data_IF_968014419267
#
_entry.id   IF_968014419267
#
_cell.length_a   1.000
_cell.length_b   1.000
_cell.length_c   1.000
_cell.angle_alpha   90.00
_cell.angle_beta   90.00
_cell.angle_gamma   90.00
#
_symmetry.space_group_name_H-M   'P 1'
#
loop_
_entity.id
_entity.type
_entity.pdbx_description
1 polymer ?
#
# COMPACT_ATOMS: atom_id res chain seq x y z
N UNK A 1 -2.66 -9.51 -44.81
CA UNK A 1 -1.83 -9.12 -44.05
C UNK A 1 -1.90 -9.72 -42.80
N UNK A 2 -0.61 -10.49 -42.70
CA UNK A 2 -0.77 -11.59 -41.66
C UNK A 2 -0.19 -10.26 -40.44
N UNK A 3 -0.94 -10.60 -39.17
CA UNK A 3 -0.79 -10.01 -37.70
C UNK A 3 0.04 -10.54 -37.49
N UNK A 4 1.54 -10.41 -37.25
CA UNK A 4 2.62 -11.40 -36.43
C UNK A 4 2.33 -11.19 -35.01
N UNK A 5 1.79 -11.92 -34.02
CA UNK A 5 2.04 -12.51 -32.79
C UNK A 5 3.04 -12.01 -32.02
N UNK A 6 3.91 -11.12 -31.50
CA UNK A 6 4.43 -11.22 -30.52
C UNK A 6 4.92 -12.37 -30.06
N UNK A 7 6.55 -12.77 -31.03
CA UNK A 7 6.97 -14.28 -30.63
C UNK A 7 7.86 -13.82 -29.34
N UNK A 8 7.22 -14.46 -28.19
CA UNK A 8 8.48 -14.48 -26.52
C UNK A 8 9.55 -14.43 -27.27
N UNK A 9 10.77 -14.02 -26.89
CA UNK A 9 12.24 -13.81 -27.35
C UNK A 9 12.51 -15.10 -26.89
N UNK A 10 12.96 -16.43 -26.65
CA UNK A 10 13.64 -17.33 -26.50
C UNK A 10 14.99 -16.62 -25.85
N UNK A 11 15.16 -17.02 -24.50
CA UNK A 11 16.66 -16.26 -23.71
C UNK A 11 15.77 -14.85 -22.69
N UNK A 12 14.90 -14.95 -21.74
CA UNK A 12 14.64 -13.88 -21.04
C UNK A 12 15.48 -14.18 -19.76
N UNK A 13 15.90 -15.60 -19.12
CA UNK A 13 16.34 -15.77 -18.04
C UNK A 13 17.82 -14.91 -17.86
N UNK A 14 18.85 -15.12 -18.93
CA UNK A 14 19.98 -14.99 -18.79
C UNK A 14 20.47 -13.63 -18.13
N UNK A 15 19.18 -12.68 -17.95
CA UNK A 15 19.50 -11.19 -18.29
C UNK A 15 18.94 -10.56 -16.30
N UNK A 16 18.44 -11.17 -15.95
CA UNK A 16 18.41 -11.40 -14.49
C UNK A 16 19.35 -11.30 -13.82
N UNK A 17 20.20 -10.62 -13.00
CA UNK A 17 21.49 -11.10 -11.69
C UNK A 17 20.41 -11.77 -11.28
N UNK A 18 20.80 -12.98 -10.05
CA UNK A 18 20.22 -14.07 -9.88
C UNK A 18 19.17 -13.86 -8.67
N UNK A 19 17.93 -14.06 -8.68
CA UNK A 19 16.94 -14.07 -8.11
C UNK A 19 17.21 -14.34 -6.68
N UNK A 20 16.78 -13.11 -5.66
CA UNK A 20 17.05 -13.26 -4.47
C UNK A 20 16.87 -14.27 -3.75
N UNK A 21 15.61 -15.18 -4.29
CA UNK A 21 14.96 -16.44 -3.68
C UNK A 21 14.49 -17.13 -4.94
N UNK A 22 14.57 -18.17 -5.31
CA UNK A 22 13.77 -19.31 -6.17
C UNK A 22 12.41 -19.75 -5.73
N UNK A 23 11.65 -18.73 -5.78
CA UNK A 23 9.79 -18.30 -5.64
C UNK A 23 8.74 -19.16 -6.34
N UNK A 24 8.80 -20.20 -5.98
CA UNK A 24 7.85 -21.30 -7.28
C UNK A 24 6.41 -21.03 -6.67
N UNK A 25 6.00 -21.06 -5.46
CA UNK A 25 4.71 -21.21 -5.29
C UNK A 25 4.08 -19.68 -4.91
N UNK A 26 3.19 -19.30 -5.68
CA UNK A 26 2.75 -18.13 -5.52
C UNK A 26 1.22 -17.83 -4.78
N UNK A 27 0.96 -17.64 -4.25
CA UNK A 27 -0.42 -17.38 -3.45
C UNK A 27 -0.70 -15.71 -4.05
N UNK A 28 -1.81 -16.23 -4.46
CA UNK A 28 -2.94 -15.03 -5.61
C UNK A 28 -4.05 -14.46 -4.98
N UNK A 29 -4.37 -13.43 -4.44
CA UNK A 29 -5.16 -12.78 -3.61
C UNK A 29 -6.51 -12.07 -4.64
N UNK A 30 -7.07 -11.89 -5.03
CA UNK A 30 -8.24 -11.27 -5.78
C UNK A 30 -8.93 -11.01 -5.45
N UNK A 31 -9.01 -9.03 -5.19
CA UNK A 31 -10.60 -8.27 -4.18
C UNK A 31 -11.42 -7.85 -5.81
N UNK A 32 -11.54 -8.14 -6.61
CA UNK A 32 -11.33 -7.18 -7.87
C UNK A 32 -11.28 -6.03 -8.52
N UNK A 33 -11.68 -5.25 -8.10
CA UNK A 33 -11.31 -4.01 -8.87
C UNK A 33 -11.40 -4.47 -10.44
N UNK A 34 -10.68 -3.19 -11.47
CA UNK A 34 -10.79 -3.08 -13.11
C UNK A 34 -9.71 -4.44 -13.48
N UNK A 35 -8.63 -4.87 -12.79
CA UNK A 35 -7.88 -5.87 -13.14
C UNK A 35 -8.89 -7.33 -12.79
N UNK A 36 -9.68 -7.54 -12.08
CA UNK A 36 -10.80 -8.42 -11.75
C UNK A 36 -11.94 -8.59 -12.60
N UNK A 37 -11.78 -7.54 -13.30
CA UNK A 37 -13.08 -6.96 -14.07
C UNK A 37 -13.58 -7.74 -15.77
N UNK A 38 -14.04 -7.60 -16.52
CA UNK A 38 -14.40 -7.73 -17.44
C UNK A 38 -15.14 -6.24 -18.09
N UNK A 39 -15.10 -5.66 -19.68
CA UNK A 39 -15.51 -4.69 -20.05
C UNK A 39 -16.14 -5.46 -21.37
N UNK A 40 -18.09 -4.81 -20.82
CA UNK A 40 -19.01 -5.92 -21.84
C UNK A 40 -19.81 -4.68 -22.26
N UNK A 41 -20.05 -4.97 -24.03
CA UNK A 41 -21.12 -3.94 -24.49
C UNK A 41 -22.95 -4.27 -23.90
N UNK A 42 -23.18 -3.23 -23.36
CA UNK A 42 -24.62 -3.30 -22.56
C UNK A 42 -25.33 -2.27 -23.28
N UNK A 43 -26.07 -2.16 -23.77
CA UNK A 43 -27.02 -1.47 -24.09
C UNK A 43 -26.32 0.11 -25.22
N UNK A 44 -25.01 -0.14 -25.86
CA UNK A 44 -24.48 0.93 -26.57
C UNK A 44 -23.28 1.71 -25.23
N UNK A 45 -23.00 1.03 -24.12
CA UNK A 45 -22.35 1.74 -22.85
C UNK A 45 -21.32 0.37 -22.91
N UNK A 46 -20.29 0.87 -22.86
CA UNK A 46 -19.46 0.06 -22.17
C UNK A 46 -19.75 -0.23 -20.21
N UNK A 47 -19.68 -1.45 -19.76
CA UNK A 47 -19.86 -1.70 -18.25
C UNK A 47 -18.81 -2.76 -18.17
N UNK A 48 -18.17 -2.52 -16.71
CA UNK A 48 -17.34 -3.53 -15.98
C UNK A 48 -17.81 -4.07 -15.14
N UNK A 49 -17.87 -5.43 -15.54
CA UNK A 49 -18.41 -6.80 -14.96
C UNK A 49 -17.25 -7.57 -14.20
N UNK A 50 -17.73 -7.72 -12.98
CA UNK A 50 -16.28 -8.04 -11.99
C UNK A 50 -16.85 -9.70 -12.06
N UNK A 51 -15.34 -10.40 -12.18
CA UNK A 51 -15.59 -11.91 -12.42
C UNK A 51 -15.94 -12.56 -11.21
N UNK A 52 -16.49 -13.95 -11.13
CA UNK A 52 -16.18 -13.99 -9.94
C UNK A 52 -16.16 -16.01 -10.18
N UNK A 53 -15.07 -16.59 -8.75
CA UNK A 53 -14.63 -18.13 -9.24
C UNK A 53 -14.86 -18.91 -9.64
N UNK A 54 -16.38 -18.94 -10.41
CA UNK A 54 -17.30 -20.27 -11.07
C UNK A 54 -16.82 -20.18 -12.55
N UNK A 55 -15.79 -18.99 -13.06
CA UNK A 55 -15.96 -19.36 -14.27
C UNK A 55 -14.09 -19.36 -14.52
N UNK A 56 -14.14 -20.87 -14.97
CA UNK A 56 -12.52 -21.21 -15.39
C UNK A 56 -11.01 -20.54 -15.58
N UNK A 57 -10.92 -20.36 -14.75
CA UNK A 57 -9.29 -19.01 -15.02
C UNK A 57 -9.94 -17.53 -14.49
N UNK A 58 -10.08 -16.72 -14.03
CA UNK A 58 -10.04 -15.23 -13.65
C UNK A 58 -8.70 -15.20 -15.54
N UNK A 59 -9.66 -14.47 -16.29
CA UNK A 59 -8.41 -13.93 -17.55
C UNK A 59 -7.35 -13.25 -17.17
N UNK A 60 -7.07 -12.77 -15.69
CA UNK A 60 -5.87 -12.26 -15.01
C UNK A 60 -4.51 -13.00 -15.81
N UNK A 61 -4.52 -14.46 -16.56
CA UNK A 61 -3.60 -15.12 -16.17
C UNK A 61 -3.34 -15.51 -17.65
N UNK A 62 -4.05 -14.65 -18.62
CA UNK A 62 -4.45 -15.63 -20.21
C UNK A 62 -3.67 -14.95 -21.11
N UNK A 63 -3.31 -12.84 -20.03
CA UNK A 63 -2.13 -12.82 -20.89
C UNK A 63 -0.65 -13.26 -21.66
N UNK A 64 -0.36 -13.09 -22.54
CA UNK A 64 1.02 -13.48 -22.92
C UNK A 64 2.32 -13.48 -22.26
N UNK A 65 2.64 -12.24 -21.47
CA UNK A 65 3.42 -11.36 -20.54
C UNK A 65 3.09 -12.43 -19.49
N UNK A 66 2.34 -12.77 -19.02
CA UNK A 66 2.00 -13.24 -17.71
C UNK A 66 2.25 -15.12 -17.75
N UNK A 67 1.49 -15.43 -18.84
CA UNK A 67 2.27 -16.79 -19.25
C UNK A 67 3.77 -17.15 -19.70
N UNK A 68 4.19 -16.39 -19.99
CA UNK A 68 5.56 -16.23 -19.75
C UNK A 68 6.67 -15.99 -18.75
N UNK A 69 6.20 -15.49 -17.90
CA UNK A 69 7.01 -15.16 -16.69
C UNK A 69 5.85 -16.70 -15.89
N UNK A 70 4.86 -17.38 -15.89
CA UNK A 70 4.38 -18.68 -15.33
C UNK A 70 5.41 -19.42 -15.62
N UNK A 71 5.55 -19.86 -17.38
CA UNK A 71 6.10 -20.95 -17.05
C UNK A 71 7.72 -21.15 -17.70
N UNK A 72 8.44 -19.60 -17.65
CA UNK A 72 9.68 -20.06 -17.86
C UNK A 72 10.23 -19.64 -16.23
N UNK A 73 9.72 -19.27 -15.46
CA UNK A 73 10.11 -19.49 -13.85
C UNK A 73 9.74 -20.45 -12.92
N UNK A 74 8.77 -21.23 -13.99
CA UNK A 74 8.61 -22.44 -13.01
C UNK A 74 7.43 -22.12 -11.91
N UNK A 75 6.70 -20.83 -11.87
CA UNK A 75 5.80 -20.93 -10.55
C UNK A 75 4.19 -21.28 -10.76
N UNK A 76 3.93 -21.65 -9.68
CA UNK A 76 2.38 -22.24 -9.78
C UNK A 76 2.27 -21.20 -8.81
N UNK A 77 0.62 -21.12 -9.19
CA UNK A 77 -0.40 -20.38 -8.78
C UNK A 77 -1.20 -20.63 -7.41
N UNK A 78 -1.69 -20.52 -6.61
CA UNK A 78 -2.66 -21.05 -5.51
C UNK A 78 -3.73 -19.57 -5.52
N UNK A 79 -5.06 -19.95 -6.08
CA UNK A 79 -5.69 -18.61 -6.15
C UNK A 79 -6.92 -18.21 -5.37
N UNK A 80 -6.95 -17.17 -4.30
CA UNK A 80 -8.16 -17.13 -3.70
C UNK A 80 -8.76 -15.77 -3.84
N UNK A 81 -9.82 -15.69 -4.26
CA UNK A 81 -10.77 -14.77 -3.91
C UNK A 81 -11.78 -14.11 -2.73
N UNK A 82 -10.82 -13.89 -1.79
CA UNK A 82 -11.76 -13.56 -0.84
C UNK A 82 -12.68 -12.32 -0.49
N UNK A 83 -12.54 -11.26 -1.93
CA UNK A 83 -13.39 -10.57 -2.00
C UNK A 83 -13.60 -10.10 -3.59
N UNK A 84 -15.03 -9.23 -3.70
CA UNK A 84 -15.23 -9.13 -5.68
C UNK A 84 -15.71 -7.63 -5.54
N UNK A 85 -15.35 -6.73 -5.14
CA UNK A 85 -15.62 -5.33 -5.36
C UNK A 85 -14.87 -4.50 -6.01
N UNK A 86 -15.38 -3.11 -6.09
CA UNK A 86 -14.40 -2.53 -6.87
C UNK A 86 -13.90 -1.53 -5.74
N UNK A 87 -12.74 -0.99 -5.54
CA UNK A 87 -11.69 -0.13 -4.14
C UNK A 87 -12.09 0.80 -4.00
N UNK A 88 -13.24 1.80 -4.57
CA UNK A 88 -13.69 3.00 -3.83
C UNK A 88 -14.87 2.29 -3.15
N UNK A 89 -15.48 1.27 -2.77
CA UNK A 89 -16.47 0.49 -1.38
C UNK A 89 -15.49 0.03 -0.50
N UNK A 90 -14.03 0.18 -0.57
CA UNK A 90 -13.17 -0.80 0.60
C UNK A 90 -12.97 -0.13 1.68
N UNK A 91 -13.30 -1.04 3.05
CA UNK A 91 -13.27 -0.28 3.96
C UNK A 91 -12.33 -1.13 5.08
N UNK A 92 -11.74 -0.10 6.16
CA UNK A 92 -10.79 -1.23 6.95
C UNK A 92 -10.98 -2.31 7.31
N UNK A 93 -12.53 -2.87 7.55
CA UNK A 93 -12.59 -4.56 7.55
C UNK A 93 -12.44 -5.44 6.69
N UNK A 94 -12.26 -5.25 5.31
CA UNK A 94 -11.94 -5.66 3.74
C UNK A 94 -10.76 -5.68 3.96
N UNK A 95 -9.80 -4.66 4.74
CA UNK A 95 -8.23 -4.89 4.75
C UNK A 95 -8.28 -6.41 6.09
N UNK A 96 -8.77 -5.95 6.90
CA UNK A 96 -8.66 -7.54 8.03
C UNK A 96 -8.78 -8.87 7.37
N UNK A 97 -10.13 -8.78 6.32
CA UNK A 97 -10.25 -9.71 5.50
C UNK A 97 -8.95 -10.36 4.76
N UNK A 98 -8.55 -9.49 3.81
CA UNK A 98 -7.47 -9.75 3.29
C UNK A 98 -6.46 -10.19 4.03
N UNK A 99 -5.94 -9.89 5.00
CA UNK A 99 -4.32 -10.07 6.09
C UNK A 99 -4.86 -11.17 6.56
N UNK A 100 -6.29 -11.92 6.72
CA UNK A 100 -6.96 -13.45 7.36
C UNK A 100 -6.34 -14.63 6.37
N UNK A 101 -6.72 -13.79 5.26
CA UNK A 101 -6.46 -14.58 3.90
C UNK A 101 -4.71 -14.80 3.28
N UNK A 102 -4.06 -13.58 3.37
CA UNK A 102 -2.45 -14.15 3.43
C UNK A 102 -2.03 -14.79 4.48
N UNK A 103 -2.36 -14.58 5.54
CA UNK A 103 -1.75 -15.61 6.81
C UNK A 103 -2.22 -17.12 6.72
N UNK A 104 -3.75 -16.96 6.20
CA UNK A 104 -4.17 -18.54 5.99
C UNK A 104 -3.80 -19.29 4.85
N UNK A 105 -3.13 -18.72 3.53
CA UNK A 105 -2.27 -18.94 2.80
C UNK A 105 -1.07 -19.43 2.71
N UNK A 106 0.22 -18.65 3.74
CA UNK A 106 1.39 -18.83 4.16
C UNK A 106 1.06 -20.26 4.43
N UNK A 107 -0.15 -20.40 5.41
CA UNK A 107 0.17 -21.33 6.87
C UNK A 107 -0.54 -23.18 6.12
N UNK A 108 -1.33 -22.70 5.48
CA UNK A 108 -1.83 -23.84 4.47
C UNK A 108 -1.37 -24.43 3.61
N UNK A 109 -0.46 -23.40 2.57
CA UNK A 109 -0.60 -23.93 1.25
C UNK A 109 1.29 -23.55 1.33
N UNK A 110 1.69 -23.04 1.83
CA UNK A 110 3.45 -22.90 2.16
C UNK A 110 3.53 -21.93 1.12
N UNK A 111 3.06 -21.05 0.45
CA UNK A 111 3.47 -19.67 -0.69
C UNK A 111 4.75 -19.16 -0.20
N UNK A 112 5.85 -19.07 -1.45
CA UNK A 112 6.58 -18.37 -0.96
C UNK A 112 6.75 -16.68 -1.24
N UNK A 113 5.33 -16.27 -2.04
CA UNK A 113 5.31 -15.21 -2.29
C UNK A 113 4.04 -14.40 -2.28
N UNK A 114 3.24 -13.52 -2.47
CA UNK A 114 1.68 -13.29 -2.88
C UNK A 114 1.57 -12.36 -3.43
N UNK A 115 0.81 -12.35 -4.40
CA UNK A 115 0.08 -11.35 -5.38
C UNK A 115 -0.83 -11.11 -5.02
N UNK A 116 -1.40 -9.76 -4.79
CA UNK A 116 -2.82 -9.29 -4.90
C UNK A 116 -3.32 -8.24 -5.79
N UNK A 117 -3.96 -8.98 -6.56
CA UNK A 117 -5.01 -8.13 -7.69
C UNK A 117 -6.06 -7.61 -6.57
N UNK A 118 -5.86 -5.96 -7.17
CA UNK A 118 -6.61 -5.05 -6.33
C UNK A 118 -7.25 -4.04 -7.71
N UNK A 119 -8.30 -3.03 -6.79
CA UNK A 119 -8.43 -1.79 -7.79
C UNK A 119 -7.77 -0.94 -7.46
N UNK A 120 -7.40 0.03 -8.46
CA UNK A 120 -6.12 1.19 -8.15
C UNK A 120 -6.76 2.40 -7.28
N UNK A 121 -7.98 2.83 -6.90
CA UNK A 121 -8.26 3.96 -6.20
C UNK A 121 -7.91 4.05 -4.77
N UNK A 122 -7.91 2.86 -4.23
CA UNK A 122 -7.69 2.40 -2.54
C UNK A 122 -6.28 1.63 -2.66
N UNK A 123 -5.49 1.49 -3.66
CA UNK A 123 -4.44 0.10 -3.54
C UNK A 123 -3.22 0.97 -2.83
N UNK A 124 -3.20 1.93 -2.34
CA UNK A 124 -2.23 2.47 -1.57
C UNK A 124 -2.66 2.45 -0.04
N UNK A 125 -3.42 2.30 -0.10
CA UNK A 125 -4.34 2.49 1.74
C UNK A 125 -3.88 0.92 2.03
N UNK A 126 -4.55 0.38 0.91
CA UNK A 126 -4.68 -0.90 1.04
C UNK A 126 -2.71 -1.54 1.47
N UNK A 127 -2.09 -1.07 0.81
CA UNK A 127 -0.98 -1.94 0.81
C UNK A 127 0.24 -1.58 2.32
N UNK A 128 -0.29 0.01 2.52
CA UNK A 128 -0.10 0.36 3.88
C UNK A 128 -0.86 -0.67 4.37
N UNK A 129 -1.92 -0.79 4.83
CA UNK A 129 -2.81 -1.34 6.12
C UNK A 129 -1.94 -2.81 6.14
N UNK A 130 -2.18 -3.56 4.88
CA UNK A 130 -1.27 -4.74 4.91
C UNK A 130 0.41 -4.63 5.67
N UNK A 131 0.99 -3.46 5.16
CA UNK A 131 2.24 -3.74 5.42
C UNK A 131 2.32 -3.49 6.84
N UNK A 132 1.74 -3.11 7.69
CA UNK A 132 1.26 -3.16 9.26
C UNK A 132 0.97 -4.33 9.91
N UNK A 133 -0.38 -4.56 8.89
CA UNK A 133 -0.87 -6.17 9.32
C UNK A 133 0.15 -7.53 9.48
N UNK A 134 0.97 -7.04 8.51
CA UNK A 134 2.15 -8.31 8.10
C UNK A 134 3.53 -7.74 8.41
N UNK A 135 3.86 -7.17 9.47
CA UNK A 135 5.01 -6.17 9.86
C UNK A 135 5.65 -8.03 10.78
N UNK A 136 6.54 -8.34 9.98
CA UNK A 136 7.62 -9.84 10.30
C UNK A 136 7.38 -10.69 9.32
N UNK A 137 6.60 -10.73 8.42
CA UNK A 137 6.08 -11.56 7.16
C UNK A 137 7.61 -11.93 6.89
N UNK A 138 7.95 -12.99 6.25
CA UNK A 138 8.65 -13.74 5.53
C UNK A 138 8.80 -13.42 4.11
N UNK A 139 8.20 -13.50 3.95
CA UNK A 139 7.95 -13.47 2.22
C UNK A 139 7.34 -12.04 1.58
N UNK A 140 7.62 -12.01 0.58
CA UNK A 140 7.22 -10.92 -0.54
C UNK A 140 5.45 -10.72 -0.73
N UNK A 141 5.01 -9.62 -0.42
CA UNK A 141 3.80 -9.18 -1.03
C UNK A 141 3.78 -8.19 -2.01
N UNK A 142 3.23 -8.12 -2.93
CA UNK A 142 2.81 -7.55 -4.00
C UNK A 142 1.85 -7.05 -4.74
N UNK A 143 1.11 -5.99 -4.33
CA UNK A 143 -0.04 -5.60 -4.75
C UNK A 143 0.03 -4.89 -6.11
N UNK A 144 -0.65 -5.46 -7.04
CA UNK A 144 -1.29 -4.83 -9.01
C UNK A 144 -2.28 -4.55 -9.19
N UNK A 145 -2.59 -4.17 -9.98
CA UNK A 145 -3.78 -4.05 -10.55
C UNK A 145 -4.02 -3.42 -12.63
N UNK A 146 -4.57 -2.79 -12.70
CA UNK A 146 -4.40 -2.36 -13.94
C UNK A 146 -6.00 -1.03 -14.22
N UNK A 147 -5.11 0.20 -14.72
CA UNK A 147 -6.28 0.93 -15.27
C UNK A 147 -7.43 0.76 -16.37
N UNK A 148 -7.39 -0.46 -17.10
CA UNK A 148 -8.23 -1.03 -17.82
C UNK A 148 -8.23 -2.67 -17.49
N UNK A 149 -9.35 -2.93 -17.73
CA UNK A 149 -9.68 -4.43 -18.03
C UNK A 149 -8.64 -5.51 -18.51
N UNK A 150 -8.56 -6.23 -18.51
CA UNK A 150 -7.60 -7.68 -19.33
C UNK A 150 -8.29 -7.46 -20.81
N UNK A 151 -9.25 -7.53 -20.71
CA UNK A 151 -9.91 -8.14 -22.40
C UNK A 151 -10.03 -6.57 -23.09
N UNK A 152 -9.72 -5.11 -23.13
CA UNK A 152 -9.72 -4.30 -23.20
C UNK A 152 -8.29 -4.36 -24.25
N UNK A 153 -8.61 -3.27 -25.42
CA UNK A 153 -7.24 -3.30 -26.06
C UNK A 153 -6.40 -2.12 -25.38
N UNK A 154 -4.81 -2.42 -25.82
CA UNK A 154 -3.67 -1.45 -24.54
C UNK A 154 -3.75 -1.23 -23.16
N UNK A 155 -4.70 -2.71 -22.76
CA UNK A 155 -4.90 -2.84 -21.12
C UNK A 155 -3.44 -3.15 -20.69
N UNK A 156 -3.15 -2.19 -19.42
CA UNK A 156 -2.09 -2.58 -18.63
C UNK A 156 -2.27 -4.12 -18.12
N UNK A 157 -2.93 -4.54 -18.10
CA UNK A 157 -3.46 -5.65 -16.60
C UNK A 157 -2.12 -7.04 -16.90
N UNK A 158 -2.03 -7.44 -18.27
CA UNK A 158 -1.00 -8.39 -18.55
C UNK A 158 0.83 -7.76 -18.13
N UNK A 159 1.24 -6.38 -18.00
CA UNK A 159 2.24 -6.08 -18.14
C UNK A 159 2.38 -6.05 -16.88
N UNK A 160 1.20 -5.05 -16.11
CA UNK A 160 1.57 -4.92 -14.55
C UNK A 160 1.56 -6.34 -13.73
N UNK A 161 0.75 -7.22 -13.66
CA UNK A 161 0.62 -8.51 -13.47
C UNK A 161 2.42 -9.31 -13.85
N UNK A 162 2.62 -9.59 -15.25
CA UNK A 162 3.82 -9.99 -15.38
C UNK A 162 5.18 -9.38 -14.34
N UNK A 163 4.77 -8.21 -14.41
CA UNK A 163 6.08 -7.08 -13.80
C UNK A 163 5.99 -7.48 -12.12
N UNK A 164 4.91 -7.59 -11.89
CA UNK A 164 4.49 -7.91 -10.86
C UNK A 164 5.01 -9.11 -10.06
N UNK A 165 5.02 -10.76 -10.92
CA UNK A 165 5.60 -11.84 -10.73
C UNK A 165 6.57 -11.84 -10.52
N UNK A 166 7.71 -10.90 -11.98
CA UNK A 166 8.93 -10.80 -12.07
C UNK A 166 9.28 -10.10 -10.48
N UNK A 167 9.20 -8.97 -10.11
CA UNK A 167 9.36 -8.28 -8.61
C UNK A 167 9.30 -9.21 -7.09
N UNK A 168 8.23 -10.36 -7.19
CA UNK A 168 8.27 -11.16 -6.66
C UNK A 168 9.30 -12.13 -6.23
N UNK A 169 10.11 -11.74 -7.63
CA UNK A 169 11.26 -13.25 -7.64
C UNK A 169 12.93 -12.23 -6.71
N UNK A 170 12.35 -10.77 -7.29
CA UNK A 170 13.62 -10.23 -6.31
C UNK A 170 13.34 -9.41 -5.01
N UNK A 171 12.17 -9.04 -5.01
CA UNK A 171 12.11 -8.76 -4.02
C UNK A 171 12.34 -9.45 -2.16
N UNK A 172 12.87 -8.50 -1.82
CA UNK A 172 13.08 -8.81 0.06
C UNK A 172 11.73 -8.89 1.05
N UNK A 173 11.62 -9.66 1.64
CA UNK A 173 10.25 -10.26 2.60
C UNK A 173 9.86 -8.07 2.98
N UNK A 174 8.17 -8.38 2.76
CA UNK A 174 7.07 -7.27 3.18
C UNK A 174 6.24 -6.73 1.77
N UNK A 175 5.80 -5.36 2.32
CA UNK A 175 4.58 -5.42 1.04
C UNK A 175 5.00 -4.24 0.39
N UNK A 176 5.00 -4.49 -1.06
CA UNK A 176 4.88 -3.90 -2.24
C UNK A 176 4.21 -3.24 -2.85
N UNK A 177 4.01 -2.37 -3.89
CA UNK A 177 3.07 -2.21 -4.96
C UNK A 177 3.86 -1.88 -5.93
N UNK A 178 3.53 -2.73 -7.34
CA UNK A 178 4.37 -2.57 -8.66
C UNK A 178 3.31 -2.02 -9.40
N UNK A 179 3.38 -1.27 -10.24
CA UNK A 179 2.86 -0.31 -11.53
C UNK A 179 3.33 0.11 -12.92
N UNK A 180 2.89 0.03 -13.54
CA UNK A 180 3.78 0.47 -14.55
C UNK A 180 2.40 1.63 -15.01
N UNK A 181 1.64 1.13 -15.24
CA UNK A 181 -0.04 2.17 -15.81
C UNK A 181 0.11 1.98 -16.85
N UNK A 182 0.56 1.65 -17.84
CA UNK A 182 0.67 1.64 -19.48
C UNK A 182 1.67 0.15 -19.49
N UNK A 183 1.29 -0.11 -21.34
CA UNK A 183 1.51 -1.28 -21.15
C UNK A 183 2.82 -1.55 -21.78
N UNK A 184 3.66 -0.52 -22.37
CA UNK A 184 4.44 -0.60 -22.92
C UNK A 184 5.79 0.89 -21.89
N UNK A 185 5.41 0.93 -20.58
CA UNK A 185 6.16 0.92 -19.28
C UNK A 185 6.78 0.01 -18.54
N UNK A 186 8.10 0.61 -17.93
CA UNK A 186 8.60 0.07 -17.04
C UNK A 186 7.42 0.37 -15.89
N UNK A 187 7.23 -1.11 -14.80
CA UNK A 187 6.95 -0.72 -13.68
C UNK A 187 7.86 0.12 -12.83
N UNK A 188 7.46 0.50 -11.98
CA UNK A 188 7.98 1.27 -10.63
C UNK A 188 7.60 0.28 -9.56
N UNK A 189 8.30 0.19 -8.55
CA UNK A 189 8.39 -1.11 -7.45
C UNK A 189 8.24 -0.06 -6.23
N UNK A 190 6.84 -0.16 -5.86
CA UNK A 190 7.40 1.07 -4.70
C UNK A 190 7.16 0.21 -2.86
N UNK A 191 7.68 0.66 -2.03
CA UNK A 191 7.11 0.73 -0.55
C UNK A 191 6.31 0.71 -0.03
N UNK A 192 5.19 -0.41 0.01
CA UNK A 192 3.84 -0.20 1.03
C UNK A 192 3.25 1.04 1.78
N UNK A 193 4.48 1.46 2.62
CA UNK A 193 4.17 2.38 3.34
C UNK A 193 4.84 3.42 2.72
N UNK A 194 5.00 3.72 1.51
CA UNK A 194 5.32 5.09 0.99
C UNK A 194 4.60 5.48 -0.32
N UNK A 195 3.81 5.04 -0.91
CA UNK A 195 3.52 5.07 -2.28
C UNK A 195 2.05 5.68 -2.04
N UNK A 196 1.48 6.62 -3.06
CA UNK A 196 0.21 6.86 -3.49
C UNK A 196 -0.48 7.20 -4.96
N UNK A 197 -1.47 6.79 -4.80
CA UNK A 197 -2.16 7.50 -6.45
C UNK A 197 -2.09 9.13 -6.64
N UNK A 198 -1.57 9.61 -7.77
CA UNK A 198 -1.29 10.75 -7.66
C UNK A 198 -1.94 11.07 -8.80
N UNK A 199 -2.24 10.00 -9.91
CA UNK A 199 -3.05 10.53 -11.31
C UNK A 199 -4.05 9.27 -10.84
N UNK A 200 -5.42 9.80 -11.61
CA UNK A 200 -6.41 8.92 -12.09
C UNK A 200 -5.64 8.00 -13.64
N UNK A 201 -4.88 7.93 -14.12
CA UNK A 201 -4.37 7.07 -14.94
C UNK A 201 -3.64 7.24 -15.66
N UNK A 202 -3.08 6.25 -16.04
CA UNK A 202 -1.20 6.20 -16.48
C UNK A 202 -0.56 5.83 -15.79
N UNK A 203 0.73 6.33 -14.90
CA UNK A 203 1.80 5.82 -14.44
C UNK A 203 1.14 6.47 -13.60
N UNK A 204 -0.02 5.99 -12.47
CA UNK A 204 -0.92 6.84 -11.13
C UNK A 204 0.14 6.55 -10.07
N UNK A 205 0.68 5.83 -9.74
CA UNK A 205 1.80 5.47 -8.54
C UNK A 205 2.87 6.33 -8.94
N UNK A 206 2.58 7.16 -7.44
CA UNK A 206 4.52 7.59 -6.70
C UNK A 206 4.69 7.47 -5.38
N UNK A 207 5.88 7.42 -5.23
CA UNK A 207 6.58 7.11 -4.08
C UNK A 207 6.84 8.54 -3.36
N UNK A 208 6.14 8.96 -2.19
CA UNK A 208 6.27 9.89 -1.39
C UNK A 208 6.77 9.97 -0.33
N UNK A 209 7.83 10.67 -0.20
CA UNK A 209 8.87 11.33 0.39
C UNK A 209 10.06 10.28 0.45
N UNK A 210 10.43 9.22 -0.81
CA UNK A 210 11.30 8.30 -0.63
C UNK A 210 11.48 7.88 -2.23
N UNK A 211 12.61 7.46 -2.95
CA UNK A 211 12.50 7.00 -4.50
C UNK A 211 11.71 5.47 -4.28
N UNK A 212 11.32 5.12 -5.42
CA UNK A 212 10.91 3.79 -5.76
C UNK A 212 12.04 2.73 -5.12
N UNK A 213 11.49 1.14 -4.81
CA UNK A 213 12.34 0.49 -4.64
C UNK A 213 13.39 0.03 -5.62
N UNK A 214 12.34 -0.43 -6.60
CA UNK A 214 13.06 -1.12 -8.01
C UNK A 214 12.36 -0.54 -9.61
N UNK A 215 12.66 -0.60 -9.97
CA UNK A 215 12.07 -0.71 -11.69
C UNK A 215 11.99 -1.70 -12.69
N UNK A 216 10.99 -2.26 -12.82
CA UNK A 216 11.08 -3.89 -13.56
C UNK A 216 10.47 -3.65 -14.93
N UNK A 217 10.94 -4.59 -15.75
CA UNK A 217 10.43 -4.22 -16.69
C UNK A 217 11.01 -5.89 -17.75
N UNK A 218 10.11 -6.26 -18.64
CA UNK A 218 10.53 -7.49 -19.43
C UNK A 218 11.81 -7.84 -19.64
N UNK A 219 12.55 -9.02 -18.84
CA UNK A 219 13.82 -9.44 -18.88
C UNK A 219 14.95 -8.65 -18.17
N UNK A 220 14.20 -7.58 -17.19
CA UNK A 220 15.43 -6.92 -16.04
C UNK A 220 14.32 -6.05 -14.71
N UNK A 221 14.61 -6.84 -13.75
CA UNK A 221 14.75 -6.24 -12.45
C UNK A 221 16.12 -5.49 -12.13
N UNK A 222 15.78 -4.09 -12.28
CA UNK A 222 17.13 -2.82 -11.27
C UNK A 222 16.18 -2.43 -9.95
N UNK A 223 17.36 -2.49 -8.95
CA UNK A 223 16.99 -2.03 -7.75
C UNK A 223 17.49 -0.30 -7.89
N UNK A 224 16.77 0.54 -7.28
CA UNK A 224 16.94 1.76 -7.68
C UNK A 224 17.67 2.33 -6.42
N UNK A 225 17.04 2.22 -5.01
CA UNK A 225 17.95 1.94 -4.02
C UNK A 225 19.12 0.86 -3.63
N UNK A 226 20.27 1.64 -4.26
CA UNK A 226 21.64 0.74 -4.19
C UNK A 226 21.65 0.42 -2.66
N UNK A 227 20.81 -0.63 -2.53
CA UNK A 227 21.12 -1.20 -1.25
C UNK A 227 22.37 -2.51 -1.46
N UNK A 228 23.44 -2.16 -0.72
CA UNK A 228 24.13 -3.48 -0.33
C UNK A 228 23.62 -4.32 -0.12
N UNK A 229 24.50 -5.56 -0.66
CA UNK A 229 23.32 -6.93 -0.81
C UNK A 229 23.10 -7.39 0.67
N UNK A 230 22.23 -7.05 1.49
CA UNK A 230 21.95 -7.79 3.02
C UNK A 230 22.90 -8.77 3.44
N UNK A 231 24.07 -8.98 3.87
CA UNK A 231 24.27 -10.28 4.27
C UNK A 231 23.67 -11.08 5.47
N UNK A 232 22.42 -10.57 5.77
CA UNK A 232 21.54 -11.24 6.28
C UNK A 232 20.13 -10.91 6.17
N UNK A 233 18.80 -11.77 5.39
CA UNK A 233 17.35 -10.93 5.88
C UNK A 233 17.13 -10.97 7.14
N UNK A 234 17.67 -11.89 8.13
CA UNK A 234 17.34 -11.22 9.34
C UNK A 234 17.48 -10.24 10.27
N UNK A 235 18.30 -9.48 9.79
CA UNK A 235 19.24 -8.12 10.20
C UNK A 235 17.62 -7.05 9.77
N UNK A 236 16.41 -7.20 8.98
CA UNK A 236 16.00 -6.27 8.24
C UNK A 236 15.05 -6.19 8.53
N UNK A 237 14.65 -6.72 9.99
CA UNK A 237 13.41 -7.01 10.66
C UNK A 237 13.07 -6.27 11.90
N UNK A 238 12.40 -5.03 12.08
CA UNK A 238 12.38 -4.52 13.39
C UNK A 238 12.13 -5.12 14.48
N UNK A 239 12.75 -5.14 15.65
CA UNK A 239 12.47 -6.00 16.81
C UNK A 239 10.67 -6.42 17.20
N UNK A 240 10.59 -5.49 17.19
CA UNK A 240 8.41 -5.46 17.24
C UNK A 240 7.71 -6.27 15.96
N UNK A 241 8.35 -7.02 15.07
CA UNK A 241 8.08 -7.71 14.03
C UNK A 241 8.44 -8.81 14.37
N UNK A 242 8.21 -9.70 15.85
CA UNK A 242 8.82 -10.99 16.23
C UNK A 242 7.29 -11.77 16.27
N UNK A 243 5.72 -10.62 16.51
CA UNK A 243 4.56 -11.65 15.83
C UNK A 243 4.29 -11.16 14.00
N UNK A 244 4.78 -12.21 13.42
CA UNK A 244 4.56 -11.71 12.09
C UNK A 244 2.82 -11.37 11.71
N UNK A 245 1.92 -11.42 12.46
CA UNK A 245 0.48 -10.67 11.99
C UNK A 245 -0.04 -10.72 13.33
N UNK A 246 -0.40 -8.91 12.82
CA UNK A 246 -1.21 -8.18 13.81
C UNK A 246 -2.48 -7.40 12.87
N UNK A 247 -3.44 -8.86 12.76
CA UNK A 247 -4.37 -8.22 11.60
C UNK A 247 -5.31 -8.00 12.24
N UNK A 248 -5.67 -6.19 12.79
CA UNK A 248 -6.56 -5.50 13.09
C UNK A 248 -6.60 -4.12 12.18
N UNK A 249 -8.38 -3.31 12.53
CA UNK A 249 -8.35 -1.75 12.20
C UNK A 249 -9.98 -1.88 12.74
N UNK A 250 -9.78 -0.57 13.19
CA UNK A 250 -10.69 0.25 13.74
C UNK A 250 -11.31 1.69 12.91
N UNK A 251 -12.15 1.78 12.02
CA UNK A 251 -12.35 2.82 11.29
C UNK A 251 -13.28 4.10 12.08
N UNK A 252 -13.05 4.28 13.39
CA UNK A 252 -13.20 5.69 14.11
C UNK A 252 -11.78 6.41 14.41
N UNK A 253 -11.34 7.19 13.32
CA UNK A 253 -10.06 7.36 13.18
C UNK A 253 -10.62 8.30 11.53
N UNK A 254 -10.41 9.91 11.78
CA UNK A 254 -10.42 10.90 10.65
C UNK A 254 -9.39 11.75 10.28
N UNK A 255 -9.50 12.01 9.30
CA UNK A 255 -8.30 12.57 8.53
C UNK A 255 -8.90 14.18 7.74
N UNK A 256 -7.87 14.97 8.65
CA UNK A 256 -8.47 16.19 8.78
C UNK A 256 -7.30 16.89 7.97
N UNK A 257 -7.67 17.70 6.83
CA UNK A 257 -6.58 18.45 5.95
C UNK A 257 -6.73 20.09 6.51
N UNK A 258 -5.93 20.89 7.09
CA UNK A 258 -5.93 22.35 7.26
C UNK A 258 -6.06 23.20 5.71
N UNK A 259 -6.78 23.81 6.07
CA UNK A 259 -6.85 25.06 5.14
C UNK A 259 -7.49 26.13 5.77
N UNK A 260 -6.86 27.72 5.12
CA UNK A 260 -7.31 28.77 6.03
C UNK A 260 -8.76 29.04 6.25
N UNK A 261 -9.00 29.36 7.54
CA UNK A 261 -10.59 29.44 8.12
C UNK A 261 -10.87 27.93 8.04
N UNK A 262 -10.58 27.21 8.58
CA UNK A 262 -10.98 25.85 9.18
C UNK A 262 -11.40 26.36 10.90
N UNK A 263 -12.11 24.83 10.39
CA UNK A 263 -13.07 25.46 12.25
C UNK A 263 -12.75 24.02 12.64
N UNK A 264 -11.81 24.22 13.82
CA UNK A 264 -11.44 22.76 14.30
C UNK A 264 -12.07 22.88 15.85
N UNK A 265 -12.87 23.61 16.15
CA UNK A 265 -13.49 23.84 17.10
C UNK A 265 -15.44 22.41 16.50
N UNK A 266 -15.87 23.34 15.81
CA UNK A 266 -16.65 22.34 14.79
C UNK A 266 -16.04 20.94 14.73
N UNK A 267 -15.48 20.57 14.29
CA UNK A 267 -14.58 19.58 13.84
C UNK A 267 -14.38 18.61 14.70
N UNK A 268 -13.73 18.86 16.46
CA UNK A 268 -14.13 18.42 17.47
C UNK A 268 -15.53 18.15 17.90
N UNK A 269 -15.98 18.73 17.82
CA UNK A 269 -17.53 18.50 18.34
C UNK A 269 -17.84 17.10 17.46
N UNK A 270 -17.73 17.37 16.41
CA UNK A 270 -18.41 16.54 15.26
C UNK A 270 -17.62 15.09 15.36
N UNK A 271 -15.89 14.97 15.52
CA UNK A 271 -15.33 13.61 15.84
C UNK A 271 -16.15 12.99 17.15
N UNK A 272 -16.33 13.82 18.40
CA UNK A 272 -16.57 13.70 19.95
C UNK A 272 -18.23 12.66 19.51
N UNK A 273 -18.92 13.77 18.88
CA UNK A 273 -20.75 12.72 18.60
C UNK A 273 -20.62 12.10 17.39
N UNK A 274 -19.30 11.49 16.86
CA UNK A 274 -19.58 10.55 16.01
C UNK A 274 -18.79 9.10 16.66
N UNK A 275 -18.22 9.57 18.10
CA UNK A 275 -17.37 8.15 18.76
C UNK A 275 -15.89 7.91 17.89
N UNK A 276 -15.44 8.86 17.31
CA UNK A 276 -14.21 9.21 16.53
C UNK A 276 -13.25 8.99 17.67
N UNK A 277 -11.97 7.99 17.83
CA UNK A 277 -11.09 7.50 19.14
C UNK A 277 -9.69 8.70 18.38
N UNK A 278 -9.46 8.43 17.17
CA UNK A 278 -8.46 9.00 16.71
C UNK A 278 -8.70 10.21 15.33
N UNK A 279 -7.63 11.09 15.18
CA UNK A 279 -7.60 12.16 14.09
C UNK A 279 -6.00 11.91 13.46
N UNK A 280 -5.85 12.05 12.40
CA UNK A 280 -5.03 12.65 11.36
C UNK A 280 -4.61 14.27 10.81
N UNK A 281 -4.12 14.92 11.35
CA UNK A 281 -3.89 16.37 11.00
C UNK A 281 -2.91 16.61 10.21
N UNK A 282 -3.34 16.72 8.57
CA UNK A 282 -2.55 17.02 7.98
C UNK A 282 -2.28 18.65 8.19
N UNK A 283 -0.58 19.13 8.25
CA UNK A 283 0.22 19.59 8.76
C UNK A 283 0.30 20.75 7.26
N UNK A 284 0.14 22.28 7.20
CA UNK A 284 0.65 22.92 6.20
C UNK A 284 2.12 22.17 5.68
N UNK A 285 2.80 22.52 4.20
CA UNK A 285 3.74 21.97 4.04
C UNK A 285 5.37 22.77 4.50
N UNK A 286 5.16 23.34 5.07
CA UNK A 286 6.65 23.80 6.06
C UNK A 286 6.55 23.39 7.48
N UNK A 287 5.82 22.57 7.53
CA UNK A 287 5.30 21.58 9.53
C UNK A 287 4.87 22.54 10.19
N UNK A 288 3.82 23.79 9.40
CA UNK A 288 3.19 24.94 10.13
C UNK A 288 1.75 24.77 10.51
N UNK A 289 1.03 25.29 11.42
CA UNK A 289 -0.30 25.05 11.77
C UNK A 289 -0.92 26.71 12.37
N UNK A 290 -1.88 26.85 12.15
CA UNK A 290 -2.68 28.45 13.22
C UNK A 290 -2.44 27.52 14.48
N UNK A 291 -2.18 28.95 15.11
CA UNK A 291 -1.80 28.79 16.47
C UNK A 291 -2.98 29.91 17.06
N UNK A 292 -3.74 30.79 16.20
CA UNK A 292 -4.92 31.71 16.30
C UNK A 292 -5.75 31.79 15.33
N UNK A 293 -6.96 32.45 15.21
CA UNK A 293 -7.38 32.39 16.58
C UNK A 293 -8.25 31.27 17.13
N UNK A 294 -8.60 31.09 18.22
CA UNK A 294 -8.60 29.95 19.02
C UNK A 294 -9.37 28.73 18.83
N UNK A 295 -10.59 28.98 17.82
CA UNK A 295 -11.59 28.23 17.25
C UNK A 295 -10.61 27.39 15.81
N UNK A 296 -9.58 27.96 15.13
CA UNK A 296 -8.63 27.46 14.48
C UNK A 296 -7.20 26.88 15.12
N UNK A 297 -6.78 27.68 16.86
CA UNK A 297 -5.58 26.69 17.16
C UNK A 297 -5.29 25.34 17.16
N UNK A 298 -4.50 24.79 16.16
CA UNK A 298 -3.79 23.30 16.28
C UNK A 298 -3.75 23.29 17.53
N UNK A 299 -2.65 23.88 18.42
CA UNK A 299 -2.58 23.43 20.07
C UNK A 299 -3.98 23.32 21.34
N UNK A 300 -4.77 24.52 21.12
CA UNK A 300 -5.78 23.96 21.81
C UNK A 300 -6.58 22.92 20.96
N UNK A 301 -7.03 22.58 19.76
CA UNK A 301 -7.29 21.08 19.47
C UNK A 301 -6.85 20.24 19.70
N UNK A 302 -5.33 20.20 20.06
CA UNK A 302 -4.34 18.93 20.41
C UNK A 302 -4.88 18.91 22.38
N UNK A 303 -5.03 19.58 22.72
CA UNK A 303 -5.47 19.64 23.89
C UNK A 303 -6.80 19.14 24.39
N UNK A 304 -7.92 19.94 23.72
CA UNK A 304 -8.93 19.24 23.48
C UNK A 304 -8.98 17.83 23.75
N UNK A 305 -8.37 17.51 22.54
CA UNK A 305 -8.58 15.81 21.63
C UNK A 305 -7.72 14.91 22.97
N UNK A 306 -6.58 15.45 23.41
CA UNK A 306 -6.09 14.73 24.74
C UNK A 306 -7.06 14.60 26.32
N UNK A 307 -7.41 15.52 26.01
CA UNK A 307 -8.14 15.67 27.51
C UNK A 307 -9.65 14.61 27.16
N UNK A 308 -9.62 13.96 26.16
CA UNK A 308 -10.90 13.83 26.34
C UNK A 308 -10.54 12.30 25.33
N UNK A 309 -9.70 11.52 25.50
CA UNK A 309 -8.94 10.78 24.83
C UNK A 309 -9.05 10.37 23.24
N UNK A 310 -9.11 11.36 22.99
CA UNK A 310 -8.68 10.70 20.83
C UNK A 310 -7.17 11.14 20.73
N UNK A 311 -6.89 10.08 20.39
CA UNK A 311 -5.30 10.18 19.89
C UNK A 311 -5.08 11.61 18.70
N UNK A 312 -4.40 12.34 18.84
CA UNK A 312 -3.92 13.01 17.26
C UNK A 312 -3.02 12.74 16.72
N UNK A 313 -2.74 12.68 15.63
CA UNK A 313 -1.31 12.57 15.05
C UNK A 313 -1.26 13.29 13.79
N UNK A 314 0.07 14.42 14.10
CA UNK A 314 -0.04 15.34 13.10
C UNK A 314 0.73 14.83 11.82
N UNK A 315 0.38 15.19 10.44
CA UNK A 315 1.24 14.44 9.69
C UNK A 315 1.47 15.61 8.40
N UNK A 316 2.31 15.45 7.67
CA UNK A 316 2.65 16.12 5.92
C UNK A 316 2.33 15.41 4.85
N UNK A 317 2.78 16.17 3.99
CA UNK A 317 3.14 15.59 2.63
C UNK A 317 4.90 15.18 2.57
N UNK A 318 5.05 14.30 3.00
CA UNK A 318 6.45 13.56 3.07
C UNK A 318 7.71 14.60 3.55
N UNK A 319 8.19 14.21 4.95
CA UNK A 319 9.30 15.19 5.40
C UNK A 319 10.31 14.74 4.09
N UNK A 320 11.21 16.04 3.60
CA UNK A 320 12.19 15.86 2.85
C UNK A 320 13.56 15.40 3.91
N UNK A 321 14.44 14.46 3.22
CA UNK A 321 15.48 13.96 3.83
C UNK A 321 16.43 15.12 4.43
N UNK A 322 16.85 14.72 5.60
CA UNK A 322 17.99 15.99 6.03
C UNK A 322 17.41 17.36 6.49
N UNK A 323 16.21 17.55 6.73
CA UNK A 323 15.52 18.63 7.36
C UNK A 323 15.34 18.27 8.92
N UNK A 324 15.93 19.17 9.84
CA UNK A 324 15.89 19.79 11.00
C UNK A 324 14.67 20.53 11.16
N UNK A 325 13.71 19.80 12.15
CA UNK A 325 13.16 21.07 12.12
C UNK A 325 13.12 21.68 13.59
N UNK A 326 13.36 22.77 14.00
CA UNK A 326 13.95 23.66 15.07
C UNK A 326 12.40 25.09 15.14
N UNK A 327 11.97 24.34 14.81
CA UNK A 327 10.40 25.71 15.27
C UNK A 327 9.82 25.58 16.87
N UNK A 328 9.33 26.00 17.08
CA UNK A 328 8.74 26.07 18.16
C UNK A 328 7.50 25.96 18.39
N UNK A 329 6.75 25.83 17.23
CA UNK A 329 5.88 25.39 17.11
C UNK A 329 5.06 24.19 17.10
N UNK A 330 6.73 23.02 17.00
CA UNK A 330 6.67 22.21 17.38
C UNK A 330 6.73 20.98 18.36
N UNK A 331 7.55 22.23 19.13
CA UNK A 331 8.19 21.50 20.35
C UNK A 331 6.13 21.73 21.82
N UNK A 332 5.66 23.04 21.22
CA UNK A 332 4.14 23.24 21.42
C UNK A 332 3.20 22.71 20.97
N UNK A 333 3.22 21.43 20.05
CA UNK A 333 2.57 20.40 19.09
C UNK A 333 2.66 19.01 20.26
N UNK A 334 4.08 18.93 20.36
CA UNK A 334 4.17 17.24 21.26
C UNK A 334 3.64 17.82 22.97
N UNK A 335 4.24 18.92 23.19
CA UNK A 335 4.00 19.37 24.88
C UNK A 335 2.28 19.65 24.67
N UNK A 336 1.29 19.45 24.30
CA UNK A 336 -0.10 19.91 23.64
C UNK A 336 -0.75 17.80 23.28
N UNK A 337 0.38 17.28 23.43
CA UNK A 337 -0.03 16.08 23.61
C UNK A 337 -0.58 15.21 21.97
N UNK A 338 0.03 15.69 20.96
CA UNK A 338 -0.27 15.43 19.99
C UNK A 338 1.45 14.17 19.11
N UNK A 339 0.94 13.44 18.45
CA UNK A 339 1.94 12.66 18.02
C UNK A 339 2.57 13.27 16.58
N UNK A 340 3.51 13.35 16.77
CA UNK A 340 4.31 13.56 15.01
C UNK A 340 4.84 12.28 14.25
N UNK A 341 4.08 12.38 13.18
CA UNK A 341 4.45 11.58 12.20
C UNK A 341 5.33 11.46 10.66
N UNK A 342 6.20 11.38 10.78
CA UNK A 342 7.07 11.80 9.34
C UNK A 342 6.11 11.09 8.10
N UNK A 343 5.40 10.78 7.83
CA UNK A 343 4.73 10.20 6.92
C UNK A 343 3.58 10.71 5.87
N UNK A 344 3.39 10.45 5.00
CA UNK A 344 2.06 11.25 4.15
C UNK A 344 0.71 11.04 4.76
N UNK A 345 -0.15 11.51 4.90
CA UNK A 345 -1.28 11.87 5.71
C UNK A 345 -2.51 10.54 5.34
N UNK A 346 -2.10 9.74 4.03
CA UNK A 346 -2.31 8.33 3.45
C UNK A 346 -2.06 7.51 4.98
N UNK A 347 -0.53 7.39 4.82
CA UNK A 347 -0.17 6.09 6.03
C UNK A 347 0.00 6.65 7.49
N UNK A 348 -0.11 8.04 7.55
CA UNK A 348 -0.70 8.45 9.12
C UNK A 348 -1.91 7.89 9.33
N UNK A 349 -3.17 8.10 8.58
CA UNK A 349 -4.25 7.95 8.65
C UNK A 349 -4.31 6.20 9.00
N UNK A 350 -3.97 5.56 7.92
CA UNK A 350 -3.53 3.76 8.20
C UNK A 350 -2.95 3.36 9.30
N UNK A 351 -1.79 3.90 9.53
CA UNK A 351 -1.86 3.15 10.86
C UNK A 351 -2.35 3.74 11.98
N UNK A 352 -3.18 4.92 12.02
CA UNK A 352 -3.99 5.24 13.23
C UNK A 352 -5.12 4.15 13.25
N UNK A 353 -5.62 3.55 12.11
CA UNK A 353 -6.91 2.77 11.72
C UNK A 353 -6.84 1.36 12.43
N UNK A 354 -5.36 0.87 12.25
CA UNK A 354 -4.23 0.08 12.85
C UNK A 354 -4.35 -0.23 14.29
N UNK A 355 -3.97 0.67 14.80
CA UNK A 355 -3.20 0.67 16.34
C UNK A 355 -4.66 1.25 16.85
N UNK A 356 -5.56 1.43 16.67
CA UNK A 356 -6.85 1.53 17.44
C UNK A 356 -7.42 0.07 17.38
N UNK A 357 -7.56 -0.65 16.09
CA UNK A 357 -8.07 -1.80 16.03
C UNK A 357 -6.79 -2.77 17.10
N UNK A 358 -5.47 -2.42 17.69
CA UNK A 358 -4.91 -3.10 18.23
C UNK A 358 -5.06 -3.21 20.07
N UNK A 359 -5.70 -1.98 20.49
CA UNK A 359 -5.83 -1.58 22.07
C UNK A 359 -6.89 -0.13 22.06
N UNK A 360 -7.77 -0.30 22.52
CA UNK A 360 -8.86 0.64 23.36
C UNK A 360 -8.08 1.94 24.13
N UNK A 361 -6.76 1.56 24.50
CA UNK A 361 -6.55 2.54 25.32
C UNK A 361 -5.35 3.07 24.75
N UNK A 362 -5.77 4.46 25.46
CA UNK A 362 -5.30 6.18 24.83
C UNK A 362 -3.52 6.05 24.49
N UNK A 363 -2.97 5.23 25.59
CA UNK A 363 -1.26 5.46 25.82
C UNK A 363 -0.88 4.36 24.85
N UNK A 364 -1.74 3.13 25.14
CA UNK A 364 -1.31 2.41 23.71
C UNK A 364 -0.98 2.77 22.68
N UNK A 365 -2.44 3.39 22.10
CA UNK A 365 -2.75 3.68 20.52
C UNK A 365 -1.66 4.66 20.00
N UNK A 366 -1.08 5.54 20.90
CA UNK A 366 0.08 6.71 21.00
C UNK A 366 1.26 5.76 21.11
N UNK A 367 2.07 4.81 21.71
CA UNK A 367 2.95 4.40 21.92
C UNK A 367 3.09 3.71 20.45
N UNK A 368 2.09 2.90 19.81
CA UNK A 368 1.92 2.22 18.66
C UNK A 368 2.19 3.26 17.71
N UNK A 369 1.93 4.50 17.28
CA UNK A 369 2.29 5.32 16.08
C UNK A 369 2.86 5.65 16.12
N UNK A 370 4.05 5.85 17.48
CA UNK A 370 5.40 6.76 17.72
C UNK A 370 6.70 5.17 17.47
N UNK A 371 6.36 4.07 17.38
CA UNK A 371 7.39 3.11 17.04
C UNK A 371 6.86 3.11 15.21
N UNK A 372 8.60 2.79 14.97
CA UNK A 372 8.31 1.90 13.62
C UNK A 372 7.85 0.73 12.95
N UNK A 373 7.11 0.20 12.51
CA UNK A 373 6.71 -1.20 12.20
C UNK A 373 7.15 -1.75 11.13
N UNK A 374 7.17 -0.75 9.73
CA UNK A 374 7.20 -1.51 8.72
C UNK A 374 7.95 -0.29 7.52
N UNK A 375 8.90 0.07 8.23
CA UNK A 375 9.85 0.87 7.47
C UNK A 375 9.78 2.40 7.06
N UNK A 376 8.60 2.94 7.95
CA UNK A 376 7.72 4.06 7.89
C UNK A 376 8.06 5.29 7.94
N UNK A 377 9.09 5.28 8.46
CA UNK A 377 10.08 6.82 8.92
C UNK A 377 10.86 6.41 8.23
N UNK A 378 11.98 5.88 8.44
CA UNK A 378 13.36 5.89 7.87
C UNK A 378 13.63 5.43 6.57
N UNK A 379 12.18 4.26 5.82
CA UNK A 379 12.73 3.71 5.19
C UNK A 379 13.59 2.35 5.18
N UNK A 380 13.32 1.46 4.09
CA UNK A 380 14.19 -0.28 4.05
C UNK A 380 15.38 0.46 3.82
N UNK A 381 16.51 -0.21 4.74
CA UNK A 381 17.67 -0.23 4.73
C UNK A 381 18.43 -0.45 3.51
N UNK A 382 19.68 0.23 3.64
CA UNK A 382 20.27 0.22 2.39
C UNK A 382 21.02 -0.54 1.67
#
# INVERSE_FOLDING_TARGET
MTTATPKAPARVLARYSDPVADRRRIGVLVTGGTVGSRSEAMGGRERLVTLSGSDDQLDVFSGPNVKGVLEESGITTVLRQPLNMLSENMTPEHWVVMGREIEDLIETEGVDGVLVLHGTDTMSFTSTALAFMLAGIQIPVVLTGSNRPPNEPESDADKNIADALIALQHLTPGVFLSFAGRPNAKSRVHDGVSVRKARGSGPAFVSAGRVHAAEVDWGSFEWVLKTREPESIKDLIPEIASAPFRIAADDRALRIDLHPGIDLDLMFEMMLRGGYRGACLTLYPALTAPTEPAEASVPEFARRCAENEVVLALTMNARPVGMRNHYESKFQLEDAGAVLLPVIPEVALVKMMWALGLSENYADVRSILETEVAWEFGGRPA
#
